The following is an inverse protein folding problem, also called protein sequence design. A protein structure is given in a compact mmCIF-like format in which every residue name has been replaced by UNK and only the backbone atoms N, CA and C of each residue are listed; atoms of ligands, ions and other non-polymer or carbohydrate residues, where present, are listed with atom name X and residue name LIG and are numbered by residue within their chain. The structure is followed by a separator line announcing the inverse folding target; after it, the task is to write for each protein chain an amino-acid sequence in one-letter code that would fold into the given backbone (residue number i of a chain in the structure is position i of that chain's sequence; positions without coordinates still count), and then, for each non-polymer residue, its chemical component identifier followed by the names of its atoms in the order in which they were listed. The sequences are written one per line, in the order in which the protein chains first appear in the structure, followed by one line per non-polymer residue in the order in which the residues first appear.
data_IF_659236345675
#
_entry.id   IF_659236345675
#
_cell.length_a   1.000
_cell.length_b   1.000
_cell.length_c   1.000
_cell.angle_alpha   90.00
_cell.angle_beta   90.00
_cell.angle_gamma   90.00
#
_symmetry.space_group_name_H-M   'P 1'
#
loop_
_entity.id
_entity.type
_entity.pdbx_description
1 polymer ?
#
# COMPACT_ATOMS: atom_id res chain seq x y z
N UNK A 1 -0.81 2.18 20.53
CA UNK A 1 -0.04 1.43 19.81
C UNK A 1 0.40 2.17 18.17
N UNK A 2 2.08 2.81 17.98
CA UNK A 2 1.99 3.49 16.99
C UNK A 2 2.14 2.48 15.53
N UNK A 3 1.52 3.03 14.97
CA UNK A 3 1.26 1.75 13.61
C UNK A 3 2.51 1.93 12.93
N UNK A 4 2.15 0.73 12.48
CA UNK A 4 4.13 0.39 11.26
C UNK A 4 4.06 1.07 10.02
N UNK A 5 5.11 1.85 10.05
CA UNK A 5 5.69 2.73 9.02
C UNK A 5 7.02 2.95 8.33
N UNK A 6 7.37 2.30 7.44
CA UNK A 6 8.54 1.80 6.73
C UNK A 6 8.98 3.52 6.36
N UNK A 7 10.60 3.24 6.23
CA UNK A 7 11.35 4.60 5.95
C UNK A 7 10.43 4.80 4.78
N UNK A 8 10.14 6.26 4.48
CA UNK A 8 10.25 7.00 2.84
C UNK A 8 11.66 7.70 2.33
N UNK A 9 12.04 7.27 0.99
CA UNK A 9 12.88 7.74 0.32
C UNK A 9 12.75 9.25 0.48
N UNK A 10 13.33 9.84 -0.29
CA UNK A 10 13.06 11.44 -0.31
C UNK A 10 12.34 11.22 -1.43
N UNK A 11 12.66 10.82 -2.55
CA UNK A 11 11.86 11.20 -4.00
C UNK A 11 10.38 10.64 -3.76
N UNK A 12 10.08 9.54 -2.99
CA UNK A 12 8.69 9.28 -2.55
C UNK A 12 7.76 10.44 -1.14
N UNK A 13 8.69 10.57 -0.37
CA UNK A 13 8.52 11.81 0.38
C UNK A 13 8.08 13.18 -0.14
N UNK A 14 8.53 13.73 -0.99
CA UNK A 14 8.49 14.29 -2.33
C UNK A 14 6.80 14.16 -2.47
N UNK A 15 6.88 13.23 -3.23
CA UNK A 15 5.63 13.15 -3.96
C UNK A 15 4.37 12.74 -3.13
N UNK A 16 4.55 12.14 -1.65
CA UNK A 16 3.53 12.04 -1.16
C UNK A 16 3.11 13.25 -0.36
N UNK A 17 4.16 14.73 -0.26
CA UNK A 17 3.68 15.92 0.29
C UNK A 17 2.88 16.53 -0.69
N UNK A 18 3.34 16.00 -1.95
CA UNK A 18 2.41 16.73 -2.87
C UNK A 18 0.90 16.14 -3.03
N UNK A 19 0.59 14.80 -3.17
CA UNK A 19 -0.83 14.48 -3.13
C UNK A 19 -1.37 14.40 -1.81
N UNK A 20 -0.76 14.26 -0.91
CA UNK A 20 -1.38 13.96 0.62
C UNK A 20 -1.96 15.03 1.02
N UNK A 21 -3.46 15.33 1.18
CA UNK A 21 -3.59 16.69 1.97
C UNK A 21 -3.21 16.85 3.57
N UNK A 22 -2.68 18.18 3.59
CA UNK A 22 -2.34 18.18 4.95
C UNK A 22 -2.54 18.03 6.29
N UNK A 23 -3.64 18.16 5.58
CA UNK A 23 -4.81 17.36 7.34
C UNK A 23 -4.88 15.75 7.25
N UNK A 24 -4.58 14.87 6.08
CA UNK A 24 -4.99 13.93 6.72
C UNK A 24 -3.15 13.01 7.55
N UNK A 25 -3.87 12.30 8.20
CA UNK A 25 -3.36 11.27 8.99
C UNK A 25 -2.56 10.57 8.39
N UNK A 26 -1.34 9.87 8.26
CA UNK A 26 -0.89 8.68 7.84
C UNK A 26 -0.94 7.73 8.66
N UNK A 27 -1.67 6.54 8.39
CA UNK A 27 -2.28 6.37 9.00
C UNK A 27 -1.10 4.41 9.24
N UNK A 28 -0.82 3.89 7.85
CA UNK A 28 0.56 3.35 7.66
C UNK A 28 1.33 3.90 6.55
N UNK A 29 2.45 3.15 5.84
CA UNK A 29 3.31 3.48 4.75
C UNK A 29 4.11 1.81 4.68
N UNK A 30 3.82 1.36 3.37
CA UNK A 30 4.97 0.14 3.22
C UNK A 30 4.82 0.23 1.47
N UNK A 31 6.07 -0.59 1.48
CA UNK A 31 7.07 -0.44 0.16
C UNK A 31 6.75 -1.83 -0.27
N UNK A 32 6.67 -2.10 -1.78
CA UNK A 32 7.14 -3.16 -2.57
C UNK A 32 8.19 -3.36 -3.05
N UNK A 33 8.61 -4.22 -4.04
CA UNK A 33 9.88 -4.77 -4.61
C UNK A 33 9.65 -4.93 -6.19
N UNK A 34 7.88 -4.61 -6.51
CA UNK A 34 8.27 -4.56 -7.74
C UNK A 34 7.07 -3.52 -7.70
N UNK A 35 7.50 -2.70 -9.70
CA UNK A 35 6.92 -1.51 -9.98
C UNK A 35 5.55 -2.23 -10.37
N UNK A 36 5.83 -3.01 -11.20
CA UNK A 36 4.95 -4.08 -12.18
C UNK A 36 5.40 -5.62 -11.82
N UNK A 37 4.44 -6.45 -12.52
CA UNK A 37 4.49 -7.91 -12.48
C UNK A 37 6.25 -8.39 -13.35
N UNK A 38 6.52 -7.48 -14.52
CA UNK A 38 7.61 -8.05 -15.12
C UNK A 38 8.97 -6.77 -14.88
N UNK A 39 8.77 -5.54 -13.77
CA UNK A 39 9.96 -4.57 -13.61
C UNK A 39 9.88 -4.59 -11.78
N UNK A 40 11.24 -5.06 -11.89
CA UNK A 40 11.75 -4.78 -10.29
C UNK A 40 11.87 -3.24 -10.12
N UNK A 41 11.61 -3.01 -8.81
CA UNK A 41 11.83 -1.29 -8.30
C UNK A 41 10.25 -1.27 -7.39
N UNK A 42 10.70 -0.36 -6.50
CA UNK A 42 9.96 -0.06 -5.44
C UNK A 42 9.18 0.81 -5.79
N UNK A 43 7.79 0.38 -5.22
CA UNK A 43 6.14 0.97 -4.86
C UNK A 43 5.72 1.71 -3.64
N UNK A 44 5.10 2.36 -3.61
CA UNK A 44 4.65 2.60 -1.73
C UNK A 44 3.31 2.72 -2.11
N UNK A 45 2.90 2.21 -1.19
CA UNK A 45 1.03 1.94 -0.49
C UNK A 45 1.16 3.00 0.52
N UNK A 46 1.18 4.24 0.55
CA UNK A 46 0.28 4.77 2.20
C UNK A 46 -1.18 4.79 2.39
N UNK A 47 -1.42 4.34 3.71
CA UNK A 47 -2.94 4.63 3.82
C UNK A 47 -2.89 5.57 4.93
N UNK A 48 -3.77 6.87 4.57
CA UNK A 48 -4.29 7.92 5.31
C UNK A 48 -5.78 7.57 5.92
N UNK A 49 -5.87 8.18 6.82
CA UNK A 49 -7.61 8.48 7.78
C UNK A 49 -9.14 8.53 6.37
N UNK A 50 -8.26 8.89 4.92
CA UNK A 50 -9.53 9.14 3.99
C UNK A 50 -8.78 8.48 2.85
N UNK A 51 -7.54 8.41 2.50
CA UNK A 51 -7.17 7.77 1.11
C UNK A 51 -6.11 6.58 1.10
N UNK A 52 -6.26 5.69 0.16
CA UNK A 52 -4.85 5.28 -0.21
C UNK A 52 -4.38 5.50 -1.07
N UNK A 53 -2.69 5.62 -1.14
CA UNK A 53 -1.79 6.48 -1.96
C UNK A 53 -0.81 5.97 -2.47
N UNK A 54 -0.71 5.30 -3.82
CA UNK A 54 -0.11 4.42 -4.50
C UNK A 54 1.11 5.32 -5.65
N UNK A 55 1.89 5.33 -4.92
CA UNK A 55 3.38 5.95 -5.83
C UNK A 55 4.57 5.11 -5.67
N UNK A 56 4.75 5.09 -7.28
CA UNK A 56 5.67 4.67 -7.32
C UNK A 56 6.87 5.24 -7.15
N UNK A 57 8.54 4.67 -6.84
CA UNK A 57 9.84 5.82 -6.27
C UNK A 57 10.42 6.05 -7.55
N UNK A 58 10.33 4.59 -8.87
CA UNK A 58 10.87 5.29 -10.19
C UNK A 58 10.08 5.73 -11.06
N UNK A 59 10.00 6.41 -12.23
CA UNK A 59 9.24 6.71 -13.38
C UNK A 59 8.39 8.14 -12.95
N UNK A 60 7.47 8.05 -14.07
CA UNK A 60 6.57 9.39 -13.98
C UNK A 60 5.50 9.94 -12.93
N UNK A 61 5.10 10.69 -12.30
CA UNK A 61 4.60 11.55 -11.39
C UNK A 61 2.94 10.74 -11.09
N UNK A 62 2.89 9.76 -12.00
CA UNK A 62 1.71 8.99 -11.12
C UNK A 62 1.43 7.97 -9.97
N UNK A 63 0.55 9.30 -9.19
CA UNK A 63 -0.10 8.78 -7.67
C UNK A 63 -1.28 8.36 -8.41
N UNK A 64 -1.81 7.11 -8.19
CA UNK A 64 -2.90 6.27 -8.01
C UNK A 64 -3.80 6.92 -6.68
N UNK A 65 -4.61 7.81 -5.95
CA UNK A 65 -5.82 7.86 -5.11
C UNK A 65 -6.53 7.59 -5.27
N UNK A 66 -7.00 6.46 -3.95
CA UNK A 66 -8.38 6.02 -3.31
C UNK A 66 -8.78 5.73 -2.52
N UNK A 67 -9.97 6.76 -2.41
CA UNK A 67 -10.68 7.28 -1.35
C UNK A 67 -10.98 5.86 -0.49
N UNK A 68 -11.09 5.90 0.54
CA UNK A 68 -11.14 4.83 1.44
C UNK A 68 -12.94 4.04 1.29
N UNK A 69 -13.54 5.04 1.35
CA UNK A 69 -15.38 4.98 0.95
C UNK A 69 -15.35 4.49 -0.28
N UNK A 70 -14.34 4.57 -1.40
CA UNK A 70 -14.76 3.93 -2.67
C UNK A 70 -14.08 2.54 -2.72
N UNK A 71 -13.32 1.71 -1.74
CA UNK A 71 -12.43 0.36 -1.71
C UNK A 71 -13.98 -0.74 -0.91
N UNK A 72 -14.22 -1.37 -2.04
CA UNK A 72 -15.12 -2.92 -2.19
C UNK A 72 -14.28 -3.29 -1.24
N UNK A 73 -12.87 -3.82 -1.95
CA UNK A 73 -12.30 -5.04 -1.37
C UNK A 73 -10.88 -4.68 -1.01
N UNK A 74 -10.17 -5.09 -0.45
CA UNK A 74 -8.69 -5.46 -0.46
C UNK A 74 -8.41 -7.08 0.12
N UNK A 75 -7.78 -7.48 -1.13
CA UNK A 75 -7.04 -9.02 -0.56
C UNK A 75 -5.89 -9.31 -1.86
N UNK A 76 -5.01 -9.96 -0.86
CA UNK A 76 -3.79 -10.46 -1.57
C UNK A 76 -4.11 -12.25 -2.49
N UNK A 77 -3.74 -11.63 -3.85
CA UNK A 77 -3.14 -12.83 -4.62
C UNK A 77 -1.92 -13.55 -4.67
N UNK A 78 -2.04 -15.36 -4.67
CA UNK A 78 -0.83 -15.66 -4.98
C UNK A 78 -0.78 -15.75 -6.49
N UNK A 79 0.22 -15.44 -7.02
CA UNK A 79 1.60 -15.36 -8.42
C UNK A 79 2.41 -16.68 -8.10
N UNK A 80 3.03 -16.88 -9.34
CA UNK A 80 4.29 -17.57 -9.47
C UNK A 80 5.82 -16.71 -8.89
N UNK A 81 5.88 -17.09 -7.87
CA UNK A 81 7.07 -16.23 -7.76
C UNK A 81 6.60 -15.14 -6.50
N UNK A 82 5.53 -14.90 -6.31
CA UNK A 82 5.44 -13.93 -5.40
C UNK A 82 3.53 -13.67 -5.16
N UNK A 83 3.60 -12.25 -4.95
CA UNK A 83 1.70 -12.14 -5.18
C UNK A 83 1.45 -11.05 -5.34
N UNK A 84 0.40 -10.30 -5.58
CA UNK A 84 -0.17 -9.03 -5.48
C UNK A 84 -1.21 -8.79 -4.46
N UNK A 85 -1.14 -7.36 -4.04
CA UNK A 85 -2.12 -7.09 -3.56
C UNK A 85 -3.46 -6.46 -4.47
N UNK A 86 -4.61 -7.14 -4.47
CA UNK A 86 -5.90 -6.29 -5.53
C UNK A 86 -6.81 -5.71 -4.83
N UNK A 87 -7.08 -4.05 -5.12
CA UNK A 87 -7.86 -3.12 -4.41
C UNK A 87 -9.31 -3.02 -5.38
N UNK A 88 -9.67 -3.78 -5.22
CA UNK A 88 -11.42 -3.55 -6.05
C UNK A 88 -12.15 -2.34 -5.59
N UNK A 89 -12.31 -1.52 -6.19
CA UNK A 89 -13.23 0.09 -6.51
C UNK A 89 -14.32 -0.68 -6.38
N UNK A 90 -15.34 -0.24 -5.86
CA UNK A 90 -16.73 0.10 -5.83
C UNK A 90 -17.25 0.47 -7.93
N UNK A 91 -16.54 1.60 -7.89
CA UNK A 91 -16.56 2.11 -8.83
C UNK A 91 -14.70 1.79 -10.16
N UNK A 92 -15.09 1.77 -11.29
CA UNK A 92 -13.68 1.81 -12.16
C UNK A 92 -12.75 0.66 -11.97
N UNK A 93 -11.31 1.04 -12.44
CA UNK A 93 -10.56 -0.36 -12.50
C UNK A 93 -9.48 -0.62 -11.38
N UNK A 94 -9.82 -2.29 -10.56
CA UNK A 94 -9.06 -2.55 -10.11
C UNK A 94 -7.04 -1.64 -9.44
N UNK A 95 -7.12 -1.41 -8.52
CA UNK A 95 -5.55 -1.49 -8.07
C UNK A 95 -4.70 -2.65 -7.77
N UNK A 96 -3.49 -2.63 -8.18
CA UNK A 96 -3.00 -3.53 -8.28
C UNK A 96 -1.48 -3.33 -7.98
N UNK A 97 -1.12 -4.15 -6.91
CA UNK A 97 0.39 -3.97 -6.29
C UNK A 97 1.40 -5.33 -6.32
N UNK A 98 1.91 -5.28 -6.89
CA UNK A 98 3.34 -6.80 -7.14
C UNK A 98 4.09 -6.67 -6.01
N UNK A 99 4.40 -8.16 -5.90
CA UNK A 99 5.34 -7.90 -4.78
C UNK A 99 6.08 -9.10 -4.85
N UNK A 100 7.62 -9.60 -4.17
CA UNK A 100 7.98 -11.13 -4.22
C UNK A 100 7.25 -11.82 -2.96
N UNK A 101 7.86 -13.18 -3.23
CA UNK A 101 7.03 -14.10 -2.46
C UNK A 101 7.56 -13.35 -0.45
N UNK A 102 8.80 -12.79 -0.68
CA UNK A 102 9.78 -12.58 0.69
C UNK A 102 8.50 -11.55 1.57
N UNK A 103 7.33 -10.73 0.72
CA UNK A 103 6.37 -9.79 1.14
C UNK A 103 4.93 -10.14 1.31
N UNK A 104 5.02 -11.87 1.26
CA UNK A 104 3.75 -12.33 1.07
C UNK A 104 2.97 -11.81 2.79
N UNK A 105 3.56 -12.10 3.73
CA UNK A 105 2.99 -11.96 5.33
C UNK A 105 2.42 -10.51 5.40
N UNK A 106 3.81 -9.51 5.04
CA UNK A 106 3.40 -8.47 5.34
C UNK A 106 2.63 -8.03 4.42
N UNK A 107 2.09 -8.50 3.35
CA UNK A 107 0.74 -7.84 2.71
C UNK A 107 -0.34 -8.63 2.90
N UNK A 108 -0.41 -9.66 3.33
CA UNK A 108 -1.45 -10.24 4.07
C UNK A 108 -2.19 -9.24 4.67
N UNK A 109 -1.09 -8.79 5.98
CA UNK A 109 -1.68 -7.71 6.97
C UNK A 109 -2.13 -6.74 6.37
N UNK A 110 -1.49 -6.17 5.40
CA UNK A 110 -1.69 -4.81 5.14
C UNK A 110 -2.98 -4.90 4.26
N UNK A 111 -3.79 -5.99 3.42
CA UNK A 111 -4.90 -6.35 3.05
C UNK A 111 -5.86 -6.42 3.95
N UNK A 112 -5.53 -6.87 5.23
CA UNK A 112 -6.50 -6.65 6.08
C UNK A 112 -6.98 -5.51 6.99
N UNK A 113 -5.97 -5.21 6.95
CA UNK A 113 -5.80 -3.24 7.53
C UNK A 113 -6.45 -2.43 6.73
N UNK A 114 -6.40 -2.37 5.08
CA UNK A 114 -6.92 -1.37 4.65
C UNK A 114 -8.55 -2.00 4.31
N UNK A 115 -9.17 -2.99 4.62
CA UNK A 115 -10.48 -4.30 4.76
C UNK A 115 -10.86 -3.01 5.99
N UNK A 116 -10.33 -3.49 7.13
CA UNK A 116 -11.10 -3.17 8.12
C UNK A 116 -11.03 -1.09 7.88
N UNK A 117 -9.94 -0.41 7.37
CA UNK A 117 -9.86 0.89 6.83
C UNK A 117 -11.13 1.37 5.92
N UNK A 118 -11.77 0.48 5.18
CA UNK A 118 -12.85 0.72 4.23
C UNK A 118 -14.02 0.86 5.24
N UNK A 119 -13.98 0.05 6.00
CA UNK A 119 -15.59 0.16 6.65
C UNK A 119 -14.98 0.88 7.73
N UNK A 120 -14.84 1.73 7.97
CA UNK A 120 -13.90 2.87 9.27
C UNK A 120 -13.87 2.00 11.15
N UNK A 121 -13.35 0.56 10.45
CA UNK A 121 -13.01 0.02 11.60
C UNK A 121 -11.57 0.07 12.11
N UNK A 122 -10.92 -0.14 13.07
CA UNK A 122 -9.75 0.42 14.19
C UNK A 122 -8.71 -0.39 13.36
N UNK A 123 -7.65 0.03 12.67
CA UNK A 123 -6.47 -0.62 12.18
C UNK A 123 -6.08 -2.05 13.31
N UNK A 124 -6.17 -2.26 12.98
CA UNK A 124 -4.96 -3.76 13.93
C UNK A 124 -3.88 -4.36 13.50
N UNK A 125 -3.31 -3.80 12.40
CA UNK A 125 -1.50 -3.94 12.31
C UNK A 125 -0.66 -4.62 13.11
N UNK A 126 0.03 -5.47 12.83
CA UNK A 126 1.13 -5.83 13.97
C UNK A 126 1.99 -4.91 13.85
N UNK A 127 2.71 -4.57 14.98
CA UNK A 127 3.68 -3.54 15.03
C UNK A 127 5.16 -3.35 14.18
N UNK A 128 5.39 -4.68 13.88
CA UNK A 128 6.32 -5.42 13.70
C UNK A 128 6.03 -6.88 12.48
N UNK A 129 6.24 -5.76 11.49
CA UNK A 129 6.13 -6.93 10.08
C UNK A 129 8.07 -7.25 10.12
N UNK A 130 7.63 -8.23 10.54
CA UNK A 130 9.17 -8.98 10.34
C UNK A 130 9.27 -8.59 9.13
N UNK A 131 10.93 -7.64 8.77
CA UNK A 131 11.37 -7.67 7.72
C UNK A 131 12.25 -8.96 6.86
N UNK A 132 11.46 -9.65 6.33
CA UNK A 132 12.51 -11.01 6.13
C UNK A 132 13.63 -10.35 5.25
N UNK A 133 14.70 -10.19 6.30
CA UNK A 133 16.31 -10.22 5.69
C UNK A 133 16.54 -11.56 4.98
N UNK A 134 16.63 -11.73 3.93
CA UNK A 134 17.29 -12.62 3.19
C UNK A 134 19.11 -12.36 4.08
#
# INVERSE_FOLDING_TARGET
MKPFMETLPPEVNIKLQRVKPPEEQVLFQVATDFINEQSFGESWLIATDRHLLFIPSAGVDGSVEVPLDAVQEARTEELVGGGRLAVERKEGEPVYLHYSSSLIPKFSEVAEGIQQLSKGEPLELPTEMERTRC
#
